data_IF_716421358833
#
_entry.id   IF_716421358833
#
_cell.length_a   1.000
_cell.length_b   1.000
_cell.length_c   1.000
_cell.angle_alpha   90.00
_cell.angle_beta   90.00
_cell.angle_gamma   90.00
#
_symmetry.space_group_name_H-M   'P 1'
#
loop_
_entity.id
_entity.type
_entity.pdbx_description
1 polymer ?
#
# COMPACT_ATOMS: atom_id res chain seq x y z
N UNK A 1 22.16 -11.58 1.22
CA UNK A 1 21.69 -10.41 0.27
C UNK A 1 20.40 -11.32 -0.37
N UNK A 2 19.21 -10.57 0.23
CA UNK A 2 18.06 -11.08 0.22
C UNK A 2 17.34 -10.97 -1.45
N UNK A 3 17.52 -12.19 -1.79
CA UNK A 3 17.17 -12.41 -3.30
C UNK A 3 15.34 -11.99 -3.44
N UNK A 4 14.32 -11.01 -2.92
CA UNK A 4 13.18 -11.16 -2.86
C UNK A 4 12.72 -10.40 -3.31
N UNK A 5 11.17 -9.81 -3.65
CA UNK A 5 10.17 -8.73 -4.22
C UNK A 5 10.09 -7.73 -2.71
N UNK A 6 10.96 -6.65 -2.37
CA UNK A 6 10.15 -6.37 -1.61
C UNK A 6 8.91 -5.08 -1.98
N UNK A 7 7.59 -5.44 -0.97
CA UNK A 7 6.06 -4.87 -1.04
C UNK A 7 5.66 -3.94 0.29
N UNK A 8 5.55 -2.78 -0.26
CA UNK A 8 4.83 -1.53 0.71
C UNK A 8 3.32 -1.80 0.88
N UNK A 9 2.74 -1.90 1.56
CA UNK A 9 1.07 -1.77 1.56
C UNK A 9 1.01 -0.49 2.90
N UNK A 10 -0.53 0.12 3.20
CA UNK A 10 -0.73 0.99 4.07
C UNK A 10 -1.66 -0.05 5.04
N UNK A 11 -1.82 0.04 6.47
CA UNK A 11 -2.28 -0.74 6.94
C UNK A 11 -4.60 -0.50 6.13
N UNK A 12 -4.73 -1.73 6.37
CA UNK A 12 -6.21 -1.66 6.09
C UNK A 12 -6.41 -1.54 4.56
N UNK A 13 -5.32 -1.76 3.51
CA UNK A 13 -5.34 -1.92 2.52
C UNK A 13 -4.95 -3.24 1.95
N UNK A 14 -5.62 -4.11 0.71
CA UNK A 14 -5.66 -4.56 0.19
C UNK A 14 -4.05 -5.30 -0.57
N UNK A 15 -3.48 -6.39 -0.28
CA UNK A 15 -2.42 -6.65 -1.46
C UNK A 15 -1.96 -7.83 -1.79
N UNK A 16 -2.03 -8.00 -3.22
CA UNK A 16 -1.43 -9.65 -3.65
C UNK A 16 -0.27 -9.51 -4.01
N UNK A 17 0.00 -10.41 -3.73
CA UNK A 17 1.32 -11.27 -3.65
C UNK A 17 1.44 -12.38 -5.06
N UNK A 18 2.00 -11.45 -6.10
CA UNK A 18 2.26 -11.89 -7.69
C UNK A 18 3.09 -13.24 -7.99
N UNK A 19 2.49 -14.24 -7.99
CA UNK A 19 3.52 -15.40 -9.07
C UNK A 19 4.58 -14.40 -10.01
N UNK A 20 3.51 -13.95 -10.71
CA UNK A 20 3.97 -13.38 -12.20
C UNK A 20 3.82 -14.43 -13.35
N UNK A 21 3.16 -15.37 -12.84
CA UNK A 21 2.28 -16.59 -13.98
C UNK A 21 0.83 -15.81 -14.24
N UNK A 22 0.78 -15.81 -15.67
CA UNK A 22 -0.75 -15.55 -15.93
C UNK A 22 -1.89 -16.69 -15.94
N UNK A 23 -0.99 -18.13 -15.99
CA UNK A 23 -2.04 -19.55 -15.90
C UNK A 23 -0.67 -20.64 -14.95
N UNK A 24 -0.94 -20.97 -13.79
CA UNK A 24 -0.14 -22.01 -13.03
C UNK A 24 -0.10 -22.94 -13.60
N UNK A 25 1.00 -24.05 -14.16
CA UNK A 25 1.05 -24.99 -14.67
C UNK A 25 0.06 -26.20 -14.52
N UNK A 26 -0.59 -26.99 -15.33
CA UNK A 26 -1.16 -28.34 -14.71
C UNK A 26 -0.42 -28.89 -14.09
N UNK A 27 -0.94 -29.71 -12.87
CA UNK A 27 0.00 -30.47 -12.71
C UNK A 27 0.73 -29.57 -11.42
N UNK A 28 0.51 -28.01 -10.91
CA UNK A 28 1.11 -27.72 -10.10
C UNK A 28 0.92 -27.87 -8.60
N UNK A 29 1.84 -28.17 -7.74
CA UNK A 29 1.23 -27.31 -6.02
C UNK A 29 1.64 -26.49 -5.37
N UNK A 30 0.96 -25.69 -5.31
CA UNK A 30 1.30 -24.32 -4.82
C UNK A 30 0.97 -24.34 -3.13
N UNK A 31 2.09 -23.70 -2.74
CA UNK A 31 2.12 -23.66 -0.73
C UNK A 31 2.77 -22.39 -0.77
N UNK A 32 1.84 -21.25 0.09
CA UNK A 32 2.47 -20.18 0.25
C UNK A 32 2.56 -19.92 2.03
N UNK A 33 3.48 -19.77 2.38
CA UNK A 33 4.17 -19.56 4.23
C UNK A 33 4.35 -18.55 4.01
N UNK A 34 3.99 -17.61 5.67
CA UNK A 34 4.47 -16.74 6.33
C UNK A 34 5.53 -16.99 7.12
N UNK A 35 6.68 -16.85 7.01
CA UNK A 35 8.14 -17.46 7.59
C UNK A 35 8.19 -19.04 7.89
N UNK A 36 7.61 -19.71 8.33
CA UNK A 36 7.84 -21.25 8.19
C UNK A 36 6.26 -21.67 8.17
N UNK A 37 4.96 -21.04 8.48
CA UNK A 37 3.50 -21.28 8.47
C UNK A 37 3.20 -21.27 7.43
N UNK A 38 2.54 -22.83 6.83
CA UNK A 38 1.58 -22.87 5.66
C UNK A 38 0.73 -22.06 5.43
N UNK A 39 0.12 -21.21 5.10
CA UNK A 39 -1.13 -19.92 5.37
C UNK A 39 -1.95 -20.09 4.05
N UNK A 40 -1.41 -20.68 3.10
CA UNK A 40 -2.00 -21.42 2.03
C UNK A 40 -1.87 -22.23 0.89
N UNK A 41 -2.46 -22.83 0.23
CA UNK A 41 -2.18 -24.01 -0.88
C UNK A 41 -3.19 -24.56 -1.39
N UNK A 42 -2.63 -24.85 -2.72
CA UNK A 42 -3.52 -25.31 -3.47
C UNK A 42 -2.83 -26.88 -4.52
N UNK A 43 -3.72 -27.81 -4.03
CA UNK A 43 -3.16 -29.30 -4.86
C UNK A 43 -3.35 -29.33 -6.33
N UNK A 44 -1.95 -30.24 -6.78
CA UNK A 44 -2.30 -30.62 -8.13
C UNK A 44 -4.13 -31.30 -8.83
N UNK A 45 -4.11 -32.02 -7.88
CA UNK A 45 -5.32 -33.14 -8.16
C UNK A 45 -7.00 -32.47 -8.05
N UNK A 46 -6.80 -31.54 -7.66
CA UNK A 46 -8.34 -30.81 -7.22
C UNK A 46 -8.39 -29.28 -7.72
N UNK A 47 -6.80 -28.75 -7.76
CA UNK A 47 -7.23 -27.17 -7.57
C UNK A 47 -7.88 -26.46 -6.99
N UNK A 48 -8.15 -26.65 -5.44
CA UNK A 48 -9.19 -26.29 -4.63
C UNK A 48 -8.34 -25.41 -3.71
N UNK A 49 -8.37 -24.20 -3.98
CA UNK A 49 -7.37 -23.34 -2.56
C UNK A 49 -7.60 -23.64 -1.70
N UNK A 50 -6.69 -23.61 -0.68
CA UNK A 50 -7.29 -24.15 1.15
C UNK A 50 -6.38 -22.76 1.63
N UNK A 51 -6.88 -22.06 2.37
CA UNK A 51 -6.78 -21.25 3.36
C UNK A 51 -6.61 -21.38 4.31
N UNK A 52 -5.64 -20.70 5.64
CA UNK A 52 -5.34 -21.04 6.91
C UNK A 52 -5.08 -20.22 7.99
N UNK A 53 -5.39 -19.90 8.78
CA UNK A 53 -5.55 -18.80 9.93
C UNK A 53 -4.37 -18.07 10.75
N UNK A 54 -3.43 -19.50 9.98
CA UNK A 54 -1.55 -19.32 11.00
C UNK A 54 -1.66 -18.67 11.88
N UNK A 55 -0.72 -18.74 12.57
CA UNK A 55 -0.04 -17.95 13.81
C UNK A 55 -1.24 -17.67 14.78
N UNK A 56 -2.13 -17.85 15.78
CA UNK A 56 -2.64 -16.89 16.82
C UNK A 56 -4.02 -16.37 15.98
N UNK A 57 -4.52 -17.11 14.45
CA UNK A 57 -5.22 -16.64 14.30
C UNK A 57 -5.54 -15.40 12.83
N UNK A 58 -3.52 -14.68 13.09
CA UNK A 58 -3.20 -13.46 12.18
C UNK A 58 -3.77 -13.66 11.10
N UNK A 59 -3.92 -14.47 10.10
CA UNK A 59 -4.95 -14.57 8.57
C UNK A 59 -6.18 -14.77 8.36
N UNK A 60 -7.20 -14.58 9.59
CA UNK A 60 -8.04 -15.47 9.43
C UNK A 60 -9.28 -14.42 8.72
N UNK A 61 -10.01 -15.16 8.13
CA UNK A 61 -11.04 -14.73 7.26
C UNK A 61 -10.27 -13.39 5.86
N UNK A 62 -9.44 -13.35 6.08
CA UNK A 62 -8.36 -12.25 5.58
C UNK A 62 -7.21 -12.37 4.02
N UNK A 63 -7.40 -13.98 3.62
CA UNK A 63 -6.44 -14.67 2.52
C UNK A 63 -7.54 -15.04 1.89
N UNK A 64 -7.09 -14.83 0.27
CA UNK A 64 -8.19 -15.23 -1.23
C UNK A 64 -6.64 -16.01 -1.93
N UNK A 65 -6.74 -17.03 -2.28
CA UNK A 65 -5.63 -18.01 -3.56
C UNK A 65 -6.65 -17.85 -4.44
N UNK A 66 -5.71 -16.95 -5.81
CA UNK A 66 -6.42 -17.09 -7.05
C UNK A 66 -5.90 -18.83 -7.66
N UNK A 67 -6.95 -19.75 -8.09
CA UNK A 67 -7.14 -20.93 -8.84
C UNK A 67 -5.93 -20.57 -10.46
N UNK A 68 -5.88 -19.74 -10.91
CA UNK A 68 -5.35 -19.56 -12.01
C UNK A 68 -3.96 -19.06 -12.16
N UNK A 69 -3.91 -18.10 -11.24
CA UNK A 69 -2.46 -17.14 -11.36
C UNK A 69 -1.74 -18.11 -9.88
N UNK A 70 -2.30 -18.70 -8.98
CA UNK A 70 -1.38 -19.02 -7.63
C UNK A 70 -1.28 -17.42 -6.89
N UNK A 71 -1.70 -16.53 -7.55
CA UNK A 71 -1.54 -15.57 -6.24
C UNK A 71 -2.36 -15.07 -5.20
N UNK A 72 -1.51 -14.55 -4.05
CA UNK A 72 -1.85 -14.52 -2.88
C UNK A 72 -2.63 -13.26 -2.43
N UNK A 73 -4.06 -13.10 -2.17
CA UNK A 73 -4.33 -11.65 -2.06
C UNK A 73 -4.29 -11.63 -0.60
N UNK A 74 -4.04 -10.44 0.57
CA UNK A 74 -4.11 -10.63 1.75
C UNK A 74 -5.15 -8.98 1.74
N UNK A 75 -5.91 -9.02 2.73
CA UNK A 75 -7.22 -8.22 3.08
C UNK A 75 -6.85 -7.33 4.17
N UNK A 76 -7.36 -6.12 4.11
CA UNK A 76 -7.09 -5.54 5.81
C UNK A 76 -6.08 -6.18 6.19
N UNK A 77 -5.23 -5.37 5.78
CA UNK A 77 -3.81 -5.97 6.14
C UNK A 77 -3.38 -4.82 7.55
N UNK A 78 -2.66 -5.34 8.28
CA UNK A 78 -2.11 -4.67 9.64
C UNK A 78 -0.93 -4.83 10.13
N UNK A 79 0.07 -4.39 10.99
CA UNK A 79 1.24 -4.33 11.13
C UNK A 79 1.50 -5.76 11.36
N UNK A 80 1.14 -6.73 12.24
CA UNK A 80 0.88 -7.88 12.50
C UNK A 80 1.67 -8.52 11.22
N UNK A 81 1.04 -8.52 10.02
CA UNK A 81 1.08 -9.05 9.06
C UNK A 81 3.02 -8.73 8.42
N UNK A 82 3.54 -8.05 8.94
CA UNK A 82 4.75 -7.67 8.42
C UNK A 82 5.43 -8.46 8.83
N UNK A 83 6.20 -9.23 7.28
CA UNK A 83 7.29 -9.98 7.78
C UNK A 83 7.66 -11.01 6.08
N UNK A 84 8.28 -11.86 5.90
CA UNK A 84 8.27 -12.86 4.95
C UNK A 84 7.46 -13.84 4.92
N UNK A 85 6.98 -13.77 2.91
CA UNK A 85 6.46 -14.51 2.44
C UNK A 85 7.00 -15.12 1.04
N UNK A 86 6.60 -16.56 1.01
CA UNK A 86 7.26 -17.06 0.04
C UNK A 86 5.89 -18.20 -0.29
N UNK A 87 6.40 -18.55 -2.03
CA UNK A 87 5.52 -18.92 -2.48
C UNK A 87 6.41 -20.31 -3.47
N UNK A 88 5.86 -21.46 -3.31
CA UNK A 88 7.13 -22.87 -3.87
C UNK A 88 5.54 -23.57 -4.52
N UNK A 89 6.17 -23.43 -5.46
CA UNK A 89 5.11 -23.80 -6.68
C UNK A 89 6.00 -25.04 -7.31
N UNK A 90 5.72 -26.43 -6.94
CA UNK A 90 6.15 -27.67 -7.81
C UNK A 90 5.58 -28.31 -9.32
N UNK A 91 6.33 -28.12 -9.83
CA UNK A 91 5.57 -28.70 -11.24
C UNK A 91 6.85 -29.48 -11.92
N UNK A 92 6.88 -29.72 -13.45
CA UNK A 92 8.00 -29.99 -13.99
C UNK A 92 9.07 -29.27 -13.33
N UNK A 93 8.85 -27.78 -13.19
CA UNK A 93 10.07 -27.34 -12.97
C UNK A 93 9.79 -26.44 -11.71
N UNK A 94 10.43 -26.45 -10.77
CA UNK A 94 10.34 -26.01 -8.94
C UNK A 94 10.72 -24.51 -9.54
N UNK A 95 9.90 -23.43 -8.65
CA UNK A 95 9.88 -22.02 -8.22
C UNK A 95 9.48 -21.63 -7.02
N UNK A 96 10.14 -21.05 -6.76
CA UNK A 96 10.53 -20.39 -5.19
C UNK A 96 10.08 -18.98 -5.44
N UNK A 97 9.57 -18.45 -4.97
CA UNK A 97 9.54 -16.88 -5.21
C UNK A 97 9.64 -16.44 -3.47
N UNK A 98 10.64 -15.40 -3.00
CA UNK A 98 10.01 -14.61 -2.00
C UNK A 98 9.81 -13.23 -1.77
N UNK A 99 9.04 -12.84 -0.58
CA UNK A 99 8.29 -11.54 -0.61
C UNK A 99 8.89 -10.62 0.81
N UNK A 100 9.28 -9.73 0.96
CA UNK A 100 9.54 -9.11 2.03
C UNK A 100 8.28 -7.86 1.71
N UNK A 101 7.11 -8.50 2.53
CA UNK A 101 6.27 -7.30 3.03
C UNK A 101 5.75 -6.12 4.59
N UNK A 102 6.52 -4.80 3.95
CA UNK A 102 6.18 -4.12 5.72
C UNK A 102 4.61 -3.51 5.34
N UNK A 103 4.78 -2.99 6.26
CA UNK A 103 3.13 -2.35 6.34
C UNK A 103 3.22 -0.98 6.69
N UNK A 104 2.65 -0.24 6.45
CA UNK A 104 2.79 1.07 7.05
C UNK A 104 1.77 1.21 7.66
N UNK A 105 2.32 1.89 8.89
CA UNK A 105 1.05 2.49 9.97
C UNK A 105 0.66 3.75 9.77
N UNK A 106 -0.77 3.84 10.02
CA UNK A 106 -1.06 5.40 10.42
C UNK A 106 -1.36 5.34 11.88
N UNK A 107 -0.22 6.27 12.17
CA UNK A 107 -0.39 5.83 13.76
C UNK A 107 -1.01 7.46 14.10
N UNK A 108 -2.12 7.50 15.04
CA UNK A 108 -2.95 8.80 15.35
C UNK A 108 -1.73 8.63 16.87
N UNK A 109 -1.28 9.99 17.01
CA UNK A 109 -0.69 10.45 17.96
C UNK A 109 -1.50 11.69 17.98
N UNK A 110 -2.33 12.47 18.87
CA UNK A 110 -2.61 13.70 19.23
C UNK A 110 -3.24 14.38 17.85
N UNK A 111 -3.84 13.56 17.09
CA UNK A 111 -4.37 13.77 16.01
C UNK A 111 -3.17 14.38 14.22
N UNK A 112 -1.80 13.58 14.51
CA UNK A 112 -0.94 13.45 13.98
C UNK A 112 -0.76 11.98 13.47
N UNK A 113 -0.98 11.53 12.25
CA UNK A 113 -0.96 10.46 11.73
C UNK A 113 0.07 10.18 10.97
N UNK A 114 1.49 9.60 11.30
CA UNK A 114 2.77 9.00 10.56
C UNK A 114 2.63 8.29 9.54
N UNK A 115 3.57 8.21 8.84
CA UNK A 115 3.16 7.38 6.95
C UNK A 115 4.65 7.58 6.90
N UNK A 116 5.24 6.26 6.57
CA UNK A 116 6.15 5.74 6.43
C UNK A 116 6.68 5.37 4.74
N UNK A 117 6.98 6.05 3.83
CA UNK A 117 7.47 5.61 2.52
C UNK A 117 8.93 5.61 2.18
N UNK A 118 9.07 4.73 1.38
CA UNK A 118 10.34 4.65 0.35
C UNK A 118 10.81 5.92 0.20
N UNK A 119 12.14 6.16 -0.39
CA UNK A 119 12.78 7.00 -1.53
C UNK A 119 12.42 6.57 -2.98
N UNK A 120 11.45 7.46 -3.50
CA UNK A 120 11.30 7.33 -4.92
C UNK A 120 10.01 6.71 -4.97
N UNK A 121 8.83 6.34 -3.84
CA UNK A 121 7.96 5.55 -4.44
C UNK A 121 7.05 6.93 -4.12
N UNK A 122 5.47 6.73 -4.58
CA UNK A 122 4.41 7.57 -4.26
C UNK A 122 3.42 7.57 -3.08
N UNK A 123 3.26 8.84 -2.46
CA UNK A 123 2.93 8.85 -1.11
C UNK A 123 1.31 9.38 -1.35
N UNK A 124 0.12 8.84 -0.94
CA UNK A 124 -1.04 9.22 -0.58
C UNK A 124 -1.38 9.60 0.82
N UNK A 125 -1.64 11.21 0.56
CA UNK A 125 -1.62 11.27 1.87
C UNK A 125 -3.27 11.48 2.33
N UNK A 126 -4.17 10.82 3.02
CA UNK A 126 -5.58 10.55 3.03
C UNK A 126 -5.92 11.64 4.14
N UNK A 127 -7.34 11.98 3.65
CA UNK A 127 -8.11 13.08 4.75
C UNK A 127 -8.93 12.11 5.33
N UNK A 128 -9.82 11.31 4.81
CA UNK A 128 -10.64 10.75 4.93
C UNK A 128 -12.01 11.20 5.02
N UNK A 129 -12.09 12.41 4.81
CA UNK A 129 -13.10 13.57 4.77
C UNK A 129 -13.73 13.24 3.63
N UNK A 130 -15.37 13.14 4.01
CA UNK A 130 -16.37 12.36 2.92
C UNK A 130 -17.44 13.79 2.51
N UNK A 131 -17.70 14.86 3.16
CA UNK A 131 -18.56 16.08 3.03
C UNK A 131 -17.21 17.53 2.52
N UNK A 132 -16.20 16.75 1.51
CA UNK A 132 -15.88 18.39 0.73
C UNK A 132 -16.77 18.75 -0.61
N UNK A 133 -16.94 20.04 -0.22
CA UNK A 133 -18.04 20.49 -1.41
C UNK A 133 -17.20 21.17 -2.46
N UNK A 134 -17.94 21.77 -3.67
CA UNK A 134 -17.33 22.53 -4.37
C UNK A 134 -16.96 23.77 -3.86
N UNK A 135 -17.48 24.36 -2.75
CA UNK A 135 -17.08 25.51 -2.30
C UNK A 135 -16.09 25.45 -1.24
N UNK A 136 -15.71 24.66 -0.61
CA UNK A 136 -14.48 24.49 0.25
C UNK A 136 -12.86 24.36 -0.13
N UNK A 137 -12.19 25.38 0.40
CA UNK A 137 -10.94 25.39 0.07
C UNK A 137 -10.32 24.65 0.62
N UNK A 138 -9.37 24.03 0.00
CA UNK A 138 -8.68 22.70 0.34
C UNK A 138 -6.95 23.78 0.56
N UNK A 139 -6.67 23.36 1.56
CA UNK A 139 -5.32 23.90 1.76
C UNK A 139 -4.14 22.94 2.80
N UNK A 140 -3.18 22.72 1.68
CA UNK A 140 -2.21 21.73 2.41
C UNK A 140 -0.77 22.81 2.72
N UNK A 141 0.01 22.45 3.89
CA UNK A 141 0.89 23.39 4.64
C UNK A 141 1.90 22.01 4.70
N UNK A 142 3.23 22.81 4.64
CA UNK A 142 4.81 22.02 5.20
C UNK A 142 5.47 22.42 6.01
N UNK A 143 5.96 21.34 6.91
CA UNK A 143 7.13 22.25 7.53
C UNK A 143 6.50 22.97 8.91
N UNK A 144 7.32 23.33 9.55
CA UNK A 144 7.27 23.77 10.70
C UNK A 144 6.71 25.06 10.86
N UNK A 145 6.99 25.90 9.77
CA UNK A 145 6.78 27.29 8.80
C UNK A 145 4.81 27.22 8.25
N UNK A 146 4.67 25.85 8.62
CA UNK A 146 3.27 25.95 7.28
C UNK A 146 3.01 26.32 5.96
N UNK A 147 4.33 26.33 5.84
CA UNK A 147 4.52 27.08 4.36
C UNK A 147 3.62 25.94 3.32
N UNK A 148 2.24 26.86 2.57
CA UNK A 148 1.56 26.59 1.56
C UNK A 148 1.70 25.74 0.54
N UNK A 149 1.89 24.53 -0.01
CA UNK A 149 2.66 23.46 -0.96
C UNK A 149 1.51 23.45 -1.96
N UNK A 150 0.10 23.64 -1.77
CA UNK A 150 -1.07 23.36 -2.53
C UNK A 150 -2.42 24.22 -1.92
N UNK A 151 -3.02 24.84 -2.61
CA UNK A 151 -4.21 25.30 -2.13
C UNK A 151 -5.28 25.62 -3.59
N UNK A 152 -6.53 25.04 -3.02
CA UNK A 152 -7.84 25.31 -3.91
C UNK A 152 -8.27 27.02 -3.85
N UNK A 153 -8.36 27.15 -5.51
CA UNK A 153 -8.65 28.74 -5.56
C UNK A 153 -10.46 28.54 -4.98
N UNK A 154 -11.12 29.29 -4.34
CA UNK A 154 -12.46 29.69 -3.71
C UNK A 154 -12.93 29.69 -5.58
N UNK A 155 -12.68 31.48 -6.18
CA UNK A 155 -13.17 32.13 -7.23
C UNK A 155 -13.55 31.03 -8.04
N UNK A 156 -12.15 29.94 -8.69
CA UNK A 156 -12.36 29.58 -9.81
C UNK A 156 -11.99 28.19 -9.89
N UNK A 157 -11.97 27.59 -8.62
CA UNK A 157 -12.38 26.25 -8.80
C UNK A 157 -10.83 25.61 -8.88
N UNK A 158 -9.84 26.33 -9.06
CA UNK A 158 -8.14 26.08 -9.78
C UNK A 158 -7.63 25.51 -8.49
N UNK A 159 -6.37 24.78 -8.92
CA UNK A 159 -5.61 24.13 -8.05
C UNK A 159 -4.39 24.59 -8.51
N UNK A 160 -3.97 25.55 -7.04
CA UNK A 160 -2.89 26.58 -7.26
C UNK A 160 -1.45 25.51 -6.40
N UNK A 161 -0.85 25.12 -6.90
CA UNK A 161 1.10 24.56 -6.45
C UNK A 161 1.55 25.70 -6.44
N UNK A 162 2.51 25.38 -4.89
CA UNK A 162 3.45 26.53 -5.22
C UNK A 162 4.48 26.06 -5.65
N UNK A 163 5.26 26.39 -6.98
CA UNK A 163 5.98 26.24 -7.75
C UNK A 163 7.59 26.84 -7.16
N UNK A 164 7.15 28.00 -5.94
CA UNK A 164 8.36 28.21 -5.96
C UNK A 164 9.71 27.35 -5.11
N UNK A 165 8.39 26.36 -4.41
CA UNK A 165 9.35 25.04 -3.36
C UNK A 165 9.94 24.31 -4.03
N UNK A 166 11.17 24.13 -5.06
CA UNK A 166 11.86 23.13 -5.39
C UNK A 166 11.82 21.48 -5.11
N UNK A 167 10.99 21.51 -3.69
CA UNK A 167 11.01 20.08 -2.87
C UNK A 167 10.25 19.71 -3.80
N UNK A 168 9.14 20.13 -3.84
CA UNK A 168 7.50 19.72 -4.70
C UNK A 168 7.48 20.62 -5.83
N UNK A 169 8.66 20.35 -6.75
CA UNK A 169 8.22 20.46 -8.36
C UNK A 169 7.75 19.54 -8.80
N UNK A 170 6.66 19.71 -9.72
CA UNK A 170 6.01 18.34 -10.55
C UNK A 170 5.55 17.04 -9.57
N UNK A 171 5.62 17.14 -8.39
CA UNK A 171 5.28 15.64 -7.97
C UNK A 171 4.40 16.15 -6.94
N UNK A 172 3.23 17.36 -7.02
CA UNK A 172 2.02 17.16 -6.06
C UNK A 172 0.83 16.83 -7.16
N UNK A 173 0.28 15.80 -6.74
CA UNK A 173 -1.47 15.81 -7.19
C UNK A 173 -2.58 15.75 -5.77
N UNK A 174 -3.63 17.07 -5.70
CA UNK A 174 -4.57 17.17 -5.12
C UNK A 174 -6.10 16.99 -5.89
N UNK A 175 -6.52 15.32 -5.17
CA UNK A 175 -7.78 15.57 -5.35
C UNK A 175 -8.79 16.42 -4.80
N UNK A 176 -9.16 17.02 -5.46
CA UNK A 176 -10.60 18.15 -4.93
C UNK A 176 -11.67 17.86 -4.45
N UNK A 177 -11.97 16.38 -4.63
CA UNK A 177 -13.19 15.99 -4.33
C UNK A 177 -13.15 15.22 -2.80
N UNK A 178 -11.41 14.35 -2.68
CA UNK A 178 -11.24 13.65 -1.23
C UNK A 178 -10.29 14.63 -0.51
N UNK A 179 -10.00 15.64 -0.78
CA UNK A 179 -8.86 16.23 -0.27
C UNK A 179 -7.50 15.64 -0.10
N UNK A 180 -7.16 14.69 -0.77
CA UNK A 180 -6.35 13.63 -1.11
C UNK A 180 -5.32 14.78 -1.72
N UNK A 181 -4.11 14.25 -0.98
CA UNK A 181 -2.76 14.84 -1.36
C UNK A 181 -1.45 13.69 -1.92
N UNK A 182 -1.22 13.70 -2.98
CA UNK A 182 -0.42 12.68 -2.89
C UNK A 182 0.82 13.19 -3.58
N UNK A 183 1.74 12.37 -3.05
CA UNK A 183 3.22 13.08 -3.40
C UNK A 183 4.08 12.07 -3.86
N UNK A 184 4.24 12.22 -5.28
CA UNK A 184 4.73 10.98 -6.66
C UNK A 184 6.66 11.46 -6.23
N UNK A 185 7.32 10.06 -6.47
CA UNK A 185 9.00 10.35 -6.37
C UNK A 185 9.44 11.02 -5.16
N UNK A 186 8.80 10.64 -3.69
CA UNK A 186 9.46 11.14 -2.69
C UNK A 186 10.47 11.08 -2.41
N UNK A 187 11.04 12.11 -1.74
CA UNK A 187 12.47 12.14 -1.53
C UNK A 187 12.88 12.59 0.24
N UNK A 188 13.93 12.07 0.48
CA UNK A 188 14.46 12.93 1.90
C UNK A 188 14.00 14.25 2.42
N UNK A 189 13.83 14.95 1.31
CA UNK A 189 13.55 16.49 1.61
C UNK A 189 11.81 17.10 1.81
N UNK A 190 11.33 15.83 1.19
CA UNK A 190 10.22 15.92 1.39
C UNK A 190 9.67 15.36 3.03
N UNK A 191 10.45 14.32 3.74
CA UNK A 191 9.86 14.08 5.13
C UNK A 191 9.75 15.51 5.65
N UNK A 192 8.74 15.33 6.38
CA UNK A 192 8.21 16.59 7.48
C UNK A 192 6.83 16.69 8.18
N UNK A 193 6.28 17.63 8.47
CA UNK A 193 4.96 18.16 8.79
C UNK A 193 4.40 18.37 7.64
N UNK A 194 2.82 17.66 7.79
CA UNK A 194 1.96 17.98 6.60
C UNK A 194 0.65 18.40 7.27
N UNK A 195 -0.26 19.49 7.21
CA UNK A 195 -1.00 20.15 7.22
C UNK A 195 -2.30 19.96 6.73
N UNK A 196 -3.02 20.30 6.45
CA UNK A 196 -4.22 19.96 6.10
C UNK A 196 -5.45 20.96 6.88
N UNK A 197 -6.08 21.93 6.28
CA UNK A 197 -6.94 22.94 6.27
C UNK A 197 -8.50 22.95 5.52
N UNK A 198 -9.74 22.79 5.76
CA UNK A 198 -10.58 22.65 4.67
C UNK A 198 -11.57 23.54 5.78
N UNK A 199 -12.01 24.61 4.70
CA UNK A 199 -12.71 25.92 5.24
C UNK A 199 -13.83 26.17 3.88
#
# INVERSE_FOLDING_TARGET
MFTGVSVSVMVGDSVTLHTDDTEVPTGSNIIWKFGDDIIARMNEADRNPSTYDGPGALFKDRLKLDKQTGSLTITNIRTEHIGRYSVDIKSTNAKLKTFQVTVHGVFSLDGVKKISVRDGDPVPLQTRVTDITGNDVIEWTFGPQNTSIVKTDRVNGRIIYNEDDVRFTNTLHLDIKTGDLTISNTKTDNAGLYHIKII
#
